data_IF_603629929168
#
_entry.id   IF_603629929168
#
_cell.length_a   1.000
_cell.length_b   1.000
_cell.length_c   1.000
_cell.angle_alpha   90.00
_cell.angle_beta   90.00
_cell.angle_gamma   90.00
#
_symmetry.space_group_name_H-M   'P 1'
#
loop_
_entity.id
_entity.type
_entity.pdbx_description
1 polymer ?
#
# COMPACT_ATOMS: atom_id res chain seq x y z
N UNK A 1 62.96 -9.45 -8.36
CA UNK A 1 61.55 -9.49 -9.71
C UNK A 1 60.60 -9.60 -8.91
N UNK A 2 59.67 -8.81 -8.61
CA UNK A 2 58.55 -8.81 -8.35
C UNK A 2 57.22 -9.18 -9.38
N UNK A 3 56.85 -10.87 -8.76
CA UNK A 3 55.98 -11.58 -9.37
C UNK A 3 54.62 -10.59 -8.48
N UNK A 4 53.83 -9.61 -9.55
CA UNK A 4 52.98 -8.69 -8.97
C UNK A 4 51.83 -9.31 -9.99
N UNK A 5 50.37 -9.47 -9.94
CA UNK A 5 48.86 -9.28 -10.22
C UNK A 5 48.75 -9.58 -11.56
N UNK A 6 49.43 -11.57 -11.77
CA UNK A 6 48.54 -11.84 -13.02
C UNK A 6 47.04 -12.15 -12.81
N UNK A 7 46.93 -12.77 -11.65
CA UNK A 7 45.44 -13.05 -10.71
C UNK A 7 44.59 -12.08 -10.97
N UNK A 8 44.63 -10.98 -10.52
CA UNK A 8 43.86 -9.78 -10.77
C UNK A 8 42.82 -9.12 -11.81
N UNK A 9 43.77 -9.71 -12.87
CA UNK A 9 43.24 -9.16 -14.37
C UNK A 9 42.24 -10.28 -14.74
N UNK A 10 42.77 -11.45 -14.29
CA UNK A 10 41.82 -12.46 -14.97
C UNK A 10 40.31 -12.71 -14.04
N UNK A 11 40.97 -12.41 -12.64
CA UNK A 11 39.27 -12.16 -12.35
C UNK A 11 38.14 -11.51 -12.70
N UNK A 12 39.06 -10.05 -13.04
CA UNK A 12 37.66 -8.70 -13.39
C UNK A 12 37.31 -9.28 -14.32
N UNK A 13 38.15 -9.87 -15.86
CA UNK A 13 37.63 -10.79 -16.89
C UNK A 13 36.95 -11.53 -16.48
N UNK A 14 36.82 -12.48 -15.77
CA UNK A 14 36.09 -13.61 -15.49
C UNK A 14 34.64 -12.49 -14.77
N UNK A 15 34.86 -12.00 -14.41
CA UNK A 15 33.35 -11.10 -13.42
C UNK A 15 33.15 -10.01 -14.98
N UNK A 16 33.24 -9.49 -15.79
CA UNK A 16 32.95 -8.51 -16.65
C UNK A 16 32.56 -9.39 -17.55
N UNK A 17 33.36 -10.93 -18.02
CA UNK A 17 32.48 -11.88 -18.82
C UNK A 17 30.83 -12.11 -18.26
N UNK A 18 31.03 -12.59 -17.10
CA UNK A 18 29.74 -13.18 -15.84
C UNK A 18 28.80 -12.20 -16.41
N UNK A 19 29.02 -11.26 -15.76
CA UNK A 19 28.27 -9.50 -16.17
C UNK A 19 27.67 -9.36 -17.91
N UNK A 20 28.36 -9.73 -18.55
CA UNK A 20 27.94 -9.58 -19.75
C UNK A 20 26.91 -10.84 -20.31
N UNK A 21 27.42 -12.14 -20.17
CA UNK A 21 26.62 -13.30 -20.48
C UNK A 21 25.29 -12.99 -19.42
N UNK A 22 25.26 -12.54 -18.20
CA UNK A 22 23.66 -12.53 -17.61
C UNK A 22 22.94 -11.30 -18.06
N UNK A 23 23.45 -10.83 -18.74
CA UNK A 23 22.72 -9.25 -19.41
C UNK A 23 22.38 -9.81 -20.81
N UNK A 24 23.10 -11.01 -21.43
CA UNK A 24 22.61 -11.14 -22.76
C UNK A 24 21.22 -12.66 -22.79
N UNK A 25 21.25 -13.09 -21.68
CA UNK A 25 20.78 -14.41 -21.28
C UNK A 25 19.76 -13.16 -20.58
N UNK A 26 19.49 -12.84 -19.49
CA UNK A 26 18.08 -11.68 -19.64
C UNK A 26 17.34 -11.27 -20.98
N UNK A 27 18.48 -11.15 -21.93
CA UNK A 27 17.54 -10.23 -22.93
C UNK A 27 16.68 -11.17 -24.10
N UNK A 28 17.61 -12.64 -24.18
CA UNK A 28 17.45 -13.81 -25.26
C UNK A 28 16.34 -14.43 -24.46
N UNK A 29 15.91 -14.77 -22.75
CA UNK A 29 14.55 -14.81 -22.33
C UNK A 29 13.54 -13.65 -22.47
N UNK A 30 13.68 -12.46 -22.58
CA UNK A 30 12.72 -11.61 -22.69
C UNK A 30 11.98 -11.86 -24.24
N UNK A 31 13.19 -12.02 -25.58
CA UNK A 31 12.65 -12.20 -26.79
C UNK A 31 11.95 -13.06 -26.85
N UNK A 32 12.35 -14.40 -26.28
CA UNK A 32 11.57 -15.77 -26.69
C UNK A 32 10.57 -15.23 -25.66
N UNK A 33 10.43 -14.60 -24.72
CA UNK A 33 9.02 -14.67 -24.13
C UNK A 33 7.73 -13.54 -25.28
N UNK A 34 8.74 -12.37 -25.94
CA UNK A 34 7.95 -11.42 -26.70
C UNK A 34 7.78 -12.49 -27.83
N UNK A 35 8.38 -13.08 -28.57
CA UNK A 35 7.80 -13.93 -29.57
C UNK A 35 6.69 -14.84 -29.49
N UNK A 36 6.91 -15.57 -28.44
CA UNK A 36 5.46 -16.31 -27.89
C UNK A 36 4.29 -15.19 -28.00
N UNK A 37 4.26 -14.33 -27.00
CA UNK A 37 2.63 -13.65 -27.01
C UNK A 37 2.51 -12.63 -28.42
N UNK A 38 3.74 -12.66 -29.53
CA UNK A 38 3.50 -11.83 -30.40
C UNK A 38 2.85 -12.97 -31.61
N UNK A 39 3.11 -14.25 -31.65
CA UNK A 39 2.47 -15.12 -32.34
C UNK A 39 1.26 -15.41 -31.82
N UNK A 40 1.33 -15.71 -30.60
CA UNK A 40 -0.45 -15.79 -29.97
C UNK A 40 -1.33 -14.61 -30.08
N UNK A 41 -1.20 -13.33 -29.96
CA UNK A 41 -1.58 -12.08 -30.25
C UNK A 41 -1.79 -11.85 -32.04
N UNK A 42 -0.97 -12.12 -32.80
CA UNK A 42 -1.23 -12.01 -34.44
C UNK A 42 -2.49 -13.63 -34.27
N UNK A 43 -3.17 -14.20 -33.19
CA UNK A 43 -3.79 -15.62 -33.68
C UNK A 43 -4.96 -15.33 -32.88
N UNK A 44 -4.89 -14.21 -32.19
CA UNK A 44 -5.81 -14.03 -30.67
C UNK A 44 -6.57 -12.84 -31.03
N UNK A 45 -7.93 -12.69 -31.62
CA UNK A 45 -8.28 -11.45 -32.08
C UNK A 45 -8.64 -10.81 -31.07
N UNK A 46 -9.10 -11.02 -29.75
CA UNK A 46 -9.85 -10.83 -28.41
C UNK A 46 -8.42 -10.64 -27.19
N UNK A 47 -7.15 -10.07 -27.97
CA UNK A 47 -5.79 -9.98 -26.64
C UNK A 47 -6.64 -8.68 -26.28
N UNK A 48 -6.44 -7.54 -27.20
CA UNK A 48 -7.03 -6.57 -26.51
C UNK A 48 -8.12 -5.98 -25.86
N UNK A 49 -9.11 -6.87 -25.90
CA UNK A 49 -10.37 -6.75 -24.84
C UNK A 49 -9.58 -7.44 -23.56
N UNK A 50 -8.87 -8.76 -23.68
CA UNK A 50 -8.06 -8.93 -22.39
C UNK A 50 -7.65 -7.83 -21.57
N UNK A 51 -6.67 -7.33 -22.08
CA UNK A 51 -5.75 -6.46 -21.59
C UNK A 51 -6.71 -5.21 -20.81
N UNK A 52 -7.58 -4.55 -21.55
CA UNK A 52 -8.97 -3.66 -21.21
C UNK A 52 -9.48 -4.30 -20.11
N UNK A 53 -9.93 -5.77 -20.11
CA UNK A 53 -10.79 -6.16 -18.71
C UNK A 53 -10.09 -6.51 -17.63
N UNK A 54 -8.73 -6.86 -17.67
CA UNK A 54 -7.44 -6.91 -16.48
C UNK A 54 -7.45 -5.45 -16.06
N UNK A 55 -6.91 -4.35 -17.09
CA UNK A 55 -6.85 -2.97 -16.35
C UNK A 55 -8.43 -2.24 -15.75
N UNK A 56 -9.57 -2.85 -16.32
CA UNK A 56 -10.50 -2.15 -15.72
C UNK A 56 -11.29 -3.33 -13.94
N UNK A 57 -10.71 -4.29 -14.27
CA UNK A 57 -10.46 -5.30 -12.98
C UNK A 57 -9.92 -4.67 -11.86
N UNK A 58 -8.29 -4.28 -12.31
CA UNK A 58 -7.35 -3.53 -11.45
C UNK A 58 -7.90 -1.84 -10.65
N UNK A 59 -8.60 -1.39 -11.68
CA UNK A 59 -9.02 -0.52 -11.21
C UNK A 59 -10.27 -0.48 -10.58
N UNK A 60 -11.14 -1.41 -10.38
CA UNK A 60 -12.43 -1.53 -9.91
C UNK A 60 -11.62 -2.20 -8.13
N UNK A 61 -11.24 -3.18 -8.25
CA UNK A 61 -10.11 -3.76 -7.46
C UNK A 61 -9.64 -2.34 -6.17
N UNK A 62 -8.67 -1.52 -6.83
CA UNK A 62 -8.26 -0.97 -6.20
C UNK A 62 -9.17 0.57 -5.75
N UNK A 63 -9.87 0.81 -6.21
CA UNK A 63 -11.57 1.58 -5.82
C UNK A 63 -11.90 0.95 -4.48
N UNK A 64 -12.27 -0.29 -5.02
CA UNK A 64 -12.56 -1.17 -3.91
C UNK A 64 -12.17 -0.76 -2.59
N UNK A 65 -10.97 -1.06 -2.66
CA UNK A 65 -9.59 -1.40 -1.40
C UNK A 65 -9.35 -0.10 -0.60
N UNK A 66 -9.58 1.12 -1.47
CA UNK A 66 -9.52 2.73 -1.04
C UNK A 66 -10.31 2.71 -0.28
N UNK A 67 -12.03 2.40 -0.76
CA UNK A 67 -13.09 2.97 -0.24
C UNK A 67 -13.00 2.19 1.16
N UNK A 68 -12.68 0.32 1.39
CA UNK A 68 -12.76 -0.66 2.46
C UNK A 68 -11.84 0.43 3.46
N UNK A 69 -10.72 1.07 2.94
CA UNK A 69 -9.98 1.69 4.04
C UNK A 69 -10.23 2.71 4.99
N UNK A 70 -11.16 3.89 3.94
CA UNK A 70 -12.35 4.89 4.42
C UNK A 70 -13.16 3.94 5.48
N UNK A 71 -13.65 2.95 5.31
CA UNK A 71 -14.77 2.63 6.07
C UNK A 71 -14.11 1.75 7.25
N UNK A 72 -12.78 1.19 7.21
CA UNK A 72 -12.45 0.30 8.66
C UNK A 72 -11.90 1.11 9.39
N UNK A 73 -11.95 2.67 9.25
CA UNK A 73 -11.45 3.38 10.18
C UNK A 73 -12.26 4.67 10.75
N UNK A 74 -13.90 3.57 10.66
CA UNK A 74 -14.97 3.63 11.38
C UNK A 74 -15.05 4.09 12.60
N UNK A 75 -14.09 2.97 12.87
CA UNK A 75 -14.22 2.07 14.87
C UNK A 75 -13.44 3.25 15.60
N UNK A 76 -12.14 3.48 14.76
CA UNK A 76 -11.01 4.35 15.71
C UNK A 76 -12.05 5.73 15.06
N UNK A 77 -12.90 6.50 14.76
CA UNK A 77 -13.35 7.70 14.15
C UNK A 77 -14.82 7.74 15.58
N UNK A 78 -15.47 6.40 15.71
CA UNK A 78 -16.44 6.16 16.94
C UNK A 78 -15.44 6.40 18.35
N UNK A 79 -14.53 5.66 18.42
CA UNK A 79 -13.52 5.92 19.65
C UNK A 79 -13.10 7.05 20.11
N UNK A 80 -12.64 7.91 19.26
CA UNK A 80 -12.61 9.12 19.31
C UNK A 80 -13.53 10.45 19.65
N UNK A 81 -15.01 9.75 19.40
CA UNK A 81 -16.05 10.54 19.72
C UNK A 81 -16.23 10.45 21.14
N UNK A 82 -16.10 9.07 21.45
CA UNK A 82 -16.50 8.84 22.78
C UNK A 82 -15.29 9.26 23.48
N UNK A 83 -14.22 9.30 23.56
CA UNK A 83 -13.48 9.86 24.15
C UNK A 83 -13.24 11.50 23.87
N UNK A 84 -14.02 12.22 23.30
CA UNK A 84 -14.25 13.63 22.97
C UNK A 84 -15.72 13.81 24.13
N UNK A 85 -16.51 12.88 23.68
CA UNK A 85 -17.87 13.28 24.88
C UNK A 85 -17.24 13.42 26.15
N UNK A 86 -16.05 12.23 26.46
CA UNK A 86 -15.73 11.82 28.51
C UNK A 86 -15.10 13.39 28.62
N UNK A 87 -13.79 13.82 27.86
CA UNK A 87 -13.31 15.30 27.88
C UNK A 87 -14.29 16.75 28.06
N UNK A 88 -15.37 16.14 27.41
CA UNK A 88 -16.04 17.62 27.30
C UNK A 88 -17.13 17.51 28.63
N UNK A 89 -17.51 15.73 29.24
CA UNK A 89 -17.68 16.15 30.44
C UNK A 89 -16.84 16.53 31.74
N UNK A 90 -15.74 15.98 31.66
CA UNK A 90 -14.44 16.68 32.13
C UNK A 90 -14.79 17.94 32.22
N UNK A 91 -14.19 18.60 31.65
CA UNK A 91 -14.49 20.29 31.32
C UNK A 91 -15.30 20.88 32.12
N UNK A 92 -16.60 20.20 31.72
CA UNK A 92 -17.92 21.04 32.66
C UNK A 92 -17.77 20.31 33.87
N UNK A 93 -17.03 19.07 34.59
CA UNK A 93 -17.15 18.82 35.79
C UNK A 93 -16.16 20.31 36.42
N UNK A 94 -14.95 20.46 35.90
CA UNK A 94 -13.85 21.09 36.38
C UNK A 94 -14.11 23.06 36.58
N UNK A 95 -15.28 23.19 35.25
CA UNK A 95 -16.26 24.40 35.77
C UNK A 95 -17.01 25.15 36.55
N UNK A 96 -17.77 23.61 36.90
CA UNK A 96 -18.68 23.50 38.04
C UNK A 96 -17.69 24.10 39.46
N UNK A 97 -16.82 23.02 39.13
CA UNK A 97 -15.60 22.87 40.76
C UNK A 97 -15.70 24.74 41.06
N UNK A 98 -14.68 24.69 39.73
CA UNK A 98 -14.93 26.32 39.83
C UNK A 98 -15.44 27.59 40.18
N UNK A 99 -16.30 27.27 39.77
CA UNK A 99 -18.05 28.65 40.03
C UNK A 99 -17.80 28.47 41.84
N UNK A 100 -17.86 27.17 42.12
CA UNK A 100 -17.62 26.43 43.95
C UNK A 100 -16.86 27.32 44.24
N UNK A 101 -15.50 27.38 43.73
CA UNK A 101 -14.11 27.97 44.59
C UNK A 101 -14.57 29.62 44.38
N UNK A 102 -14.80 30.18 43.53
CA UNK A 102 -14.84 31.69 42.91
C UNK A 102 -16.02 32.10 44.10
N UNK A 103 -17.49 31.45 44.37
CA UNK A 103 -18.41 31.49 45.43
C UNK A 103 -17.99 31.63 46.60
N UNK A 104 -17.35 30.34 46.91
CA UNK A 104 -16.14 30.74 48.57
C UNK A 104 -15.20 31.85 49.20
N UNK A 105 -14.27 32.12 47.68
CA UNK A 105 -13.68 32.93 47.53
C UNK A 105 -14.19 34.45 47.78
N UNK A 106 -15.61 34.89 47.27
CA UNK A 106 -15.99 35.63 47.53
C UNK A 106 -16.52 36.01 48.78
N UNK A 107 -17.37 35.21 49.39
CA UNK A 107 -17.61 34.79 50.92
C UNK A 107 -16.97 35.50 51.59
N UNK A 108 -15.61 34.81 51.33
CA UNK A 108 -14.43 34.14 52.57
C UNK A 108 -13.75 36.00 52.77
N UNK A 109 -13.85 37.15 51.23
CA UNK A 109 -13.15 37.82 51.25
C UNK A 109 -14.60 39.06 51.58
N UNK A 110 -15.29 38.87 51.82
CA UNK A 110 -16.46 39.85 52.36
C UNK A 110 -16.76 39.64 53.68
N UNK A 111 -16.31 38.26 53.83
CA UNK A 111 -15.83 38.33 55.50
C UNK A 111 -14.26 38.67 56.33
N UNK A 112 -13.82 39.60 55.11
CA UNK A 112 -12.74 40.50 55.60
C UNK A 112 -11.27 39.16 55.86
N UNK A 113 -11.92 37.83 55.39
CA UNK A 113 -10.38 36.71 55.31
C UNK A 113 -10.01 36.61 53.94
N UNK A 114 -9.11 37.99 53.15
CA UNK A 114 -8.81 38.24 52.31
C UNK A 114 -7.58 36.88 51.71
N UNK A 115 -6.54 36.62 52.29
CA UNK A 115 -5.61 35.69 52.60
C UNK A 115 -6.05 34.40 51.97
N UNK A 116 -7.23 34.01 52.32
CA UNK A 116 -8.27 32.89 52.51
C UNK A 116 -9.11 32.94 50.86
N UNK A 117 -9.76 33.81 50.90
CA UNK A 117 -10.15 33.88 49.14
C UNK A 117 -9.40 34.15 48.32
N UNK A 118 -8.27 34.84 48.69
CA UNK A 118 -7.05 34.50 47.41
C UNK A 118 -6.72 33.71 47.24
N UNK A 119 -6.61 32.30 47.64
CA UNK A 119 -6.31 31.46 47.30
C UNK A 119 -7.21 30.41 46.81
N UNK A 120 -8.46 30.49 47.02
CA UNK A 120 -9.74 29.96 46.22
C UNK A 120 -9.90 30.51 45.29
N UNK A 121 -9.77 31.89 44.78
CA UNK A 121 -9.43 32.48 43.75
C UNK A 121 -8.43 31.82 42.60
N UNK A 122 -7.42 31.87 42.93
CA UNK A 122 -6.34 30.92 42.71
C UNK A 122 -6.28 29.68 42.09
N UNK A 123 -7.00 29.44 42.95
CA UNK A 123 -8.04 27.97 42.37
C UNK A 123 -8.76 27.77 41.66
N UNK A 124 -9.38 28.18 41.15
CA UNK A 124 -10.64 28.53 40.52
C UNK A 124 -10.07 28.68 39.10
N UNK A 125 -8.92 30.32 38.97
CA UNK A 125 -8.35 30.34 37.66
C UNK A 125 -7.50 28.65 37.12
N UNK A 126 -7.20 27.80 37.61
CA UNK A 126 -6.25 26.65 37.56
C UNK A 126 -7.57 25.96 36.69
N UNK A 127 -8.61 25.62 37.49
CA UNK A 127 -9.61 24.85 36.98
C UNK A 127 -9.97 25.03 35.92
N UNK A 128 -9.94 26.96 35.77
CA UNK A 128 -10.95 26.78 34.85
C UNK A 128 -9.65 26.91 33.12
N UNK A 129 -8.84 26.75 33.72
CA UNK A 129 -7.91 26.78 32.64
C UNK A 129 -7.55 25.68 32.18
N UNK A 130 -7.85 24.47 33.46
CA UNK A 130 -7.84 23.00 32.76
C UNK A 130 -8.71 22.57 31.70
N UNK A 131 -10.00 23.21 32.39
CA UNK A 131 -11.74 23.13 31.86
C UNK A 131 -11.31 23.77 30.48
N UNK A 132 -10.84 24.98 29.89
CA UNK A 132 -10.73 25.45 28.31
C UNK A 132 -9.52 24.48 27.61
N UNK A 133 -8.30 23.88 28.27
CA UNK A 133 -7.42 22.81 27.42
C UNK A 133 -8.14 22.01 27.56
N UNK A 134 -9.12 20.89 28.40
CA UNK A 134 -9.39 19.68 28.36
C UNK A 134 -11.00 20.00 27.26
N UNK A 135 -11.46 21.14 27.16
CA UNK A 135 -12.64 21.11 26.18
C UNK A 135 -11.97 21.58 24.86
N UNK A 136 -10.45 22.15 24.42
CA UNK A 136 -10.22 22.41 23.20
C UNK A 136 -9.96 21.43 23.04
N UNK A 137 -9.32 20.35 23.48
CA UNK A 137 -9.06 18.69 23.24
C UNK A 137 -9.95 18.10 23.01
N UNK A 138 -11.34 18.21 23.82
CA UNK A 138 -12.42 17.77 23.01
C UNK A 138 -13.40 17.76 21.75
N UNK A 139 -13.27 19.11 21.24
CA UNK A 139 -12.96 19.56 20.08
C UNK A 139 -12.67 19.55 18.90
N UNK A 140 -11.22 19.16 18.78
CA UNK A 140 -10.19 18.95 18.25
C UNK A 140 -11.08 17.27 18.14
N UNK A 141 -11.04 16.46 19.08
CA UNK A 141 -11.12 15.17 18.83
C UNK A 141 -12.50 15.17 18.00
N UNK A 142 -13.77 15.25 18.45
CA UNK A 142 -15.00 15.33 18.05
C UNK A 142 -15.33 16.12 16.94
N UNK A 143 -14.52 16.52 16.21
CA UNK A 143 -14.69 18.07 14.98
C UNK A 143 -14.38 16.32 14.03
N UNK A 144 -12.78 16.60 14.27
CA UNK A 144 -12.33 15.14 13.37
C UNK A 144 -12.76 13.70 13.11
N UNK A 145 -13.26 13.45 13.98
CA UNK A 145 -14.41 12.24 13.84
C UNK A 145 -15.48 12.31 13.24
N UNK A 146 -16.37 13.08 13.58
CA UNK A 146 -17.13 13.23 12.95
C UNK A 146 -17.04 13.24 11.30
N UNK A 147 -16.10 14.06 10.94
CA UNK A 147 -15.67 14.10 9.47
C UNK A 147 -15.33 12.76 8.65
N UNK A 148 -14.60 11.73 9.65
CA UNK A 148 -14.06 11.02 9.37
C UNK A 148 -15.45 9.99 9.65
N UNK A 149 -16.20 9.96 10.34
CA UNK A 149 -17.90 8.71 9.98
C UNK A 149 -18.73 9.50 8.79
N UNK A 150 -18.71 10.71 8.88
CA UNK A 150 -19.41 10.89 7.71
C UNK A 150 -18.90 10.85 6.55
N UNK A 151 -17.75 10.77 6.10
CA UNK A 151 -16.80 9.74 5.16
C UNK A 151 -17.25 8.62 5.44
N UNK A 152 -17.05 7.69 5.87
CA UNK A 152 -17.51 6.41 6.52
C UNK A 152 -18.49 6.24 5.78
N UNK A 153 -19.33 6.53 6.21
CA UNK A 153 -21.05 6.49 5.99
C UNK A 153 -21.41 6.64 5.14
N UNK A 154 -21.01 7.72 4.09
CA UNK A 154 -21.07 7.95 2.52
C UNK A 154 -20.43 6.74 1.36
N UNK A 155 -19.42 6.68 1.91
CA UNK A 155 -18.35 5.43 1.61
C UNK A 155 -18.81 3.83 1.71
N UNK A 156 -19.57 3.63 2.81
CA UNK A 156 -19.71 2.38 3.04
C UNK A 156 -21.49 2.19 2.00
N UNK A 157 -22.14 3.46 2.06
CA UNK A 157 -22.98 3.17 0.88
C UNK A 157 -22.95 3.13 -0.90
N UNK A 158 -21.83 3.23 -1.17
CA UNK A 158 -21.28 2.89 -1.87
C UNK A 158 -20.68 1.24 -2.46
N UNK A 159 -20.19 0.80 -1.13
CA UNK A 159 -19.06 -0.46 -1.09
C UNK A 159 -19.93 -1.58 -2.00
N UNK A 160 -21.28 -1.66 -1.38
CA UNK A 160 -22.27 -2.69 -2.07
C UNK A 160 -22.00 -2.69 -3.61
N UNK A 161 -22.03 -1.72 -4.21
CA UNK A 161 -22.33 -1.55 -5.80
C UNK A 161 -20.58 -1.87 -6.24
N UNK A 162 -19.98 -1.25 -5.86
CA UNK A 162 -17.67 -1.43 -6.14
C UNK A 162 -18.37 -3.16 -6.18
N UNK A 163 -18.66 -3.81 -5.05
CA UNK A 163 -18.44 -5.44 -4.75
C UNK A 163 -18.90 -5.84 -6.50
N UNK A 164 -19.98 -5.60 -6.78
CA UNK A 164 -20.89 -6.07 -7.80
C UNK A 164 -20.30 -5.49 -8.69
N UNK A 165 -19.78 -4.45 -9.54
CA UNK A 165 -18.81 -4.52 -9.96
C UNK A 165 -17.79 -5.14 -10.16
N UNK A 166 -16.85 -5.33 -9.10
CA UNK A 166 -15.55 -6.12 -9.29
C UNK A 166 -15.70 -7.78 -9.11
N UNK A 167 -17.48 -8.18 -9.08
CA UNK A 167 -17.71 -9.60 -9.49
C UNK A 167 -17.54 -9.46 -10.47
N UNK A 168 -18.62 -8.87 -11.73
CA UNK A 168 -18.69 -9.05 -13.14
C UNK A 168 -17.13 -8.42 -13.78
N UNK A 169 -16.77 -7.87 -13.42
CA UNK A 169 -15.09 -7.47 -13.75
C UNK A 169 -14.76 -8.60 -14.09
N UNK A 170 -14.15 -9.26 -12.70
CA UNK A 170 -14.03 -10.48 -12.37
C UNK A 170 -14.32 -11.29 -13.49
N UNK A 171 -15.95 -12.00 -13.85
CA UNK A 171 -16.49 -13.05 -14.81
C UNK A 171 -15.72 -12.24 -15.86
N UNK A 172 -16.27 -11.40 -16.72
CA UNK A 172 -15.48 -11.12 -17.93
C UNK A 172 -14.03 -11.37 -18.34
N UNK A 173 -13.01 -11.07 -17.12
CA UNK A 173 -11.97 -11.32 -17.23
C UNK A 173 -11.48 -12.84 -17.28
N UNK A 174 -12.61 -13.73 -16.35
CA UNK A 174 -12.31 -15.09 -16.45
C UNK A 174 -12.79 -16.02 -18.14
N UNK A 175 -13.76 -15.53 -18.20
CA UNK A 175 -14.82 -15.55 -19.68
C UNK A 175 -13.34 -15.38 -20.73
N UNK A 176 -12.60 -13.98 -20.83
CA UNK A 176 -11.55 -13.77 -21.20
C UNK A 176 -10.47 -14.65 -21.67
N UNK A 177 -9.86 -15.10 -20.24
CA UNK A 177 -9.18 -16.17 -19.79
C UNK A 177 -9.32 -17.28 -20.37
N UNK A 178 -10.56 -17.65 -20.55
CA UNK A 178 -10.41 -18.94 -20.99
C UNK A 178 -11.02 -19.11 -22.59
N UNK A 179 -11.31 -17.95 -23.35
CA UNK A 179 -10.96 -17.77 -24.55
C UNK A 179 -9.65 -17.92 -24.62
N UNK A 180 -9.00 -17.07 -24.22
CA UNK A 180 -6.93 -17.43 -24.10
C UNK A 180 -6.96 -18.57 -24.26
N UNK A 181 -6.40 -19.54 -23.01
CA UNK A 181 -6.24 -20.64 -23.44
C UNK A 181 -6.66 -21.87 -24.55
N UNK A 182 -8.57 -21.71 -24.48
CA UNK A 182 -9.40 -22.06 -25.65
C UNK A 182 -8.49 -21.67 -26.71
N UNK A 183 -8.01 -20.54 -27.27
CA UNK A 183 -7.25 -20.02 -29.05
C UNK A 183 -5.76 -20.64 -28.32
N UNK A 184 -4.60 -20.58 -27.36
CA UNK A 184 -3.20 -21.32 -27.36
C UNK A 184 -3.69 -22.39 -27.93
N UNK A 185 -4.58 -23.38 -26.99
CA UNK A 185 -4.73 -24.87 -28.08
C UNK A 185 -5.43 -25.74 -29.14
N UNK A 186 -5.95 -23.98 -29.85
CA UNK A 186 -6.16 -24.59 -31.00
C UNK A 186 -4.81 -23.70 -32.12
N UNK A 187 -4.12 -23.13 -31.29
CA UNK A 187 -3.10 -22.35 -32.15
C UNK A 187 -1.82 -23.25 -32.26
N UNK A 188 -1.80 -24.26 -31.38
CA UNK A 188 -1.17 -25.26 -31.20
C UNK A 188 -1.17 -26.37 -32.53
N UNK A 189 -1.86 -26.70 -33.11
CA UNK A 189 -2.24 -26.99 -33.93
C UNK A 189 -1.81 -26.35 -35.10
N UNK A 190 -1.35 -24.99 -35.62
CA UNK A 190 -1.14 -24.40 -36.57
C UNK A 190 0.59 -24.28 -36.85
N UNK A 191 1.12 -24.70 -37.86
CA UNK A 191 2.28 -25.11 -38.25
C UNK A 191 3.52 -23.48 -37.73
N UNK A 192 2.42 -22.69 -38.61
CA UNK A 192 3.50 -21.45 -38.15
C UNK A 192 3.53 -20.65 -36.84
N UNK A 193 2.49 -21.16 -35.71
CA UNK A 193 2.62 -20.58 -34.40
C UNK A 193 3.75 -21.84 -33.79
N UNK A 194 3.43 -22.91 -33.91
CA UNK A 194 4.39 -24.05 -33.57
C UNK A 194 5.58 -23.76 -33.79
N UNK A 195 5.92 -23.30 -34.97
CA UNK A 195 7.40 -22.80 -35.60
C UNK A 195 7.84 -21.48 -34.94
N UNK A 196 7.30 -20.89 -34.42
CA UNK A 196 7.26 -19.48 -33.79
C UNK A 196 7.49 -19.23 -32.08
N UNK A 197 6.88 -20.80 -31.61
CA UNK A 197 6.90 -21.30 -29.87
C UNK A 197 8.37 -21.76 -29.95
N UNK A 198 8.87 -22.94 -30.62
CA UNK A 198 9.70 -23.30 -30.55
C UNK A 198 10.96 -22.53 -30.88
N UNK A 199 11.29 -21.43 -31.89
CA UNK A 199 12.31 -20.23 -31.76
C UNK A 199 12.49 -19.59 -30.54
N UNK A 200 11.35 -19.34 -29.92
CA UNK A 200 11.14 -18.61 -29.01
C UNK A 200 11.84 -19.56 -27.36
N UNK A 201 11.29 -21.12 -27.70
CA UNK A 201 11.94 -22.08 -26.53
C UNK A 201 13.33 -22.11 -26.77
N UNK A 202 14.02 -22.21 -27.86
CA UNK A 202 15.40 -22.19 -28.22
C UNK A 202 16.21 -20.78 -27.27
N UNK A 203 15.44 -19.87 -27.87
CA UNK A 203 16.28 -18.26 -27.16
C UNK A 203 16.18 -18.19 -26.02
N UNK A 204 15.16 -18.63 -25.00
CA UNK A 204 14.38 -19.15 -23.55
C UNK A 204 16.00 -20.14 -23.02
N UNK A 205 16.28 -21.02 -23.40
CA UNK A 205 16.98 -22.32 -23.51
C UNK A 205 18.31 -22.21 -23.67
N UNK A 206 18.79 -21.10 -24.34
CA UNK A 206 19.97 -20.42 -24.40
C UNK A 206 20.03 -19.11 -23.76
N UNK A 207 19.20 -18.32 -23.34
CA UNK A 207 19.55 -17.27 -22.25
C UNK A 207 19.61 -18.20 -20.95
N UNK A 208 18.83 -19.24 -20.65
CA UNK A 208 19.28 -19.83 -19.12
C UNK A 208 20.39 -20.38 -19.14
N UNK A 209 20.98 -20.84 -20.36
CA UNK A 209 22.41 -21.07 -20.76
C UNK A 209 23.44 -20.46 -19.96
N UNK A 210 22.79 -19.21 -21.06
CA UNK A 210 23.96 -18.46 -20.68
C UNK A 210 23.94 -17.39 -19.23
N UNK A 211 22.92 -17.65 -18.31
CA UNK A 211 22.67 -17.18 -16.91
C UNK A 211 23.41 -18.20 -16.13
N UNK A 212 23.20 -19.15 -16.67
CA UNK A 212 23.71 -20.81 -15.44
C UNK A 212 25.21 -20.42 -16.11
N UNK A 213 25.81 -20.15 -17.01
CA UNK A 213 27.18 -19.91 -17.22
C UNK A 213 27.62 -18.60 -17.10
N UNK A 214 26.80 -17.68 -16.66
CA UNK A 214 27.55 -16.20 -15.74
C UNK A 214 27.84 -16.69 -14.40
N UNK A 215 26.61 -17.62 -13.45
CA UNK A 215 26.36 -18.00 -12.39
C UNK A 215 27.78 -18.62 -12.17
N UNK A 216 28.23 -19.84 -12.69
CA UNK A 216 29.16 -20.60 -12.50
C UNK A 216 30.30 -19.75 -12.90
N UNK A 217 30.60 -18.66 -14.04
CA UNK A 217 31.82 -17.95 -13.61
C UNK A 217 32.03 -17.00 -12.75
N UNK A 218 30.62 -16.61 -12.04
CA UNK A 218 31.30 -16.03 -10.82
C UNK A 218 31.81 -16.69 -9.51
N UNK A 219 30.57 -17.84 -8.89
CA UNK A 219 31.45 -18.58 -8.21
C UNK A 219 33.00 -19.11 -8.12
N UNK A 220 33.08 -20.02 -9.38
CA UNK A 220 34.74 -19.93 -9.65
C UNK A 220 35.74 -18.60 -9.31
N UNK A 221 35.25 -17.58 -9.74
CA UNK A 221 36.07 -15.77 -9.31
C UNK A 221 36.10 -15.44 -7.65
N UNK A 222 35.39 -16.31 -7.23
CA UNK A 222 34.87 -15.90 -5.93
C UNK A 222 35.68 -16.63 -4.65
N UNK A 223 35.97 -17.75 -5.31
CA UNK A 223 36.53 -19.44 -4.92
C UNK A 223 38.00 -19.31 -4.65
N UNK A 224 38.66 -18.53 -6.28
CA UNK A 224 39.69 -18.44 -6.24
C UNK A 224 40.38 -17.01 -5.28
N UNK A 225 39.50 -16.28 -4.57
CA UNK A 225 39.93 -15.69 -3.74
C UNK A 225 40.46 -15.44 -2.53
N UNK A 226 39.63 -17.10 -2.00
CA UNK A 226 39.89 -17.30 -0.65
C UNK A 226 41.00 -18.28 -0.81
#
# INVERSE_FOLDING_TARGET
>A
EKAGDITGDKDVLKVATAAALEKKGKKLEAEGKALKEEAFTKGFKHSGQLERAEAKQRKVLDKLKRKQDVVSRKKDAEAKLREGKKLSGESIRWLKEAGIEIKHSELLTKEGNKKAGSKLQRKSEKLTEKAVHTMLRSRRLSHKAEDDLASARSVAAELPGLRGKAKQARLVLNVLKAERAKAERSLEGHAAYAKKVSEARHLEKEGARDIALARGLRKRGEEGKA
#
